data_IF_611101065923
#
_entry.id   IF_611101065923
#
_cell.length_a   1.000
_cell.length_b   1.000
_cell.length_c   1.000
_cell.angle_alpha   90.00
_cell.angle_beta   90.00
_cell.angle_gamma   90.00
#
_symmetry.space_group_name_H-M   'P 1'
#
loop_
_entity.id
_entity.type
_entity.pdbx_description
1 polymer ?
#
# COMPACT_ATOMS: atom_id res chain seq x y z
N UNK A 1 10.77 -6.06 -26.39
CA UNK A 1 11.80 -7.53 -26.72
C UNK A 1 11.61 -8.68 -26.52
N UNK A 2 11.39 -9.37 -26.89
CA UNK A 2 11.70 -11.12 -26.48
C UNK A 2 12.93 -11.53 -26.38
N UNK A 3 13.34 -12.24 -25.03
CA UNK A 3 14.96 -12.76 -24.94
C UNK A 3 14.68 -14.00 -24.77
N UNK A 4 15.67 -14.23 -25.97
CA UNK A 4 16.22 -15.84 -26.26
C UNK A 4 17.65 -15.78 -25.56
N UNK A 5 18.23 -15.27 -24.70
CA UNK A 5 19.27 -15.27 -24.12
C UNK A 5 20.11 -15.66 -22.86
N UNK A 6 18.79 -16.56 -22.42
CA UNK A 6 18.85 -16.93 -20.87
C UNK A 6 18.76 -19.01 -20.87
N UNK A 7 18.57 -19.45 -21.73
CA UNK A 7 18.68 -20.56 -21.63
C UNK A 7 19.61 -21.43 -21.72
N UNK A 8 20.61 -20.80 -22.06
CA UNK A 8 22.18 -21.36 -22.32
C UNK A 8 22.72 -22.26 -21.10
N UNK A 9 22.27 -21.46 -19.85
CA UNK A 9 22.66 -22.03 -18.75
C UNK A 9 21.96 -22.64 -17.87
N UNK A 10 20.71 -22.69 -17.86
CA UNK A 10 19.37 -22.98 -17.05
C UNK A 10 18.64 -24.42 -17.65
N UNK A 11 18.77 -25.13 -16.07
CA UNK A 11 18.31 -26.45 -16.40
C UNK A 11 16.48 -26.48 -16.49
N UNK A 12 15.95 -25.59 -16.02
CA UNK A 12 14.88 -25.20 -15.70
C UNK A 12 14.07 -24.02 -16.15
N UNK A 13 15.09 -23.66 -17.74
CA UNK A 13 14.22 -22.79 -18.46
C UNK A 13 12.95 -22.36 -19.07
N UNK A 14 12.03 -22.06 -18.15
CA UNK A 14 10.37 -21.75 -19.05
C UNK A 14 11.04 -20.39 -20.01
N UNK A 15 10.78 -20.60 -21.26
CA UNK A 15 10.84 -19.37 -21.98
C UNK A 15 9.88 -18.14 -21.55
N UNK A 16 10.48 -17.25 -21.23
CA UNK A 16 9.86 -16.10 -20.63
C UNK A 16 9.84 -15.60 -21.98
N UNK A 17 8.27 -15.44 -22.83
CA UNK A 17 8.10 -14.35 -23.71
C UNK A 17 8.65 -13.18 -23.67
N UNK A 18 9.04 -12.53 -22.61
CA UNK A 18 9.45 -11.43 -22.48
C UNK A 18 10.90 -10.98 -21.91
N UNK A 19 11.61 -10.44 -21.93
CA UNK A 19 12.94 -9.90 -21.11
C UNK A 19 12.70 -9.24 -20.47
N UNK A 20 13.39 -9.41 -18.57
CA UNK A 20 12.78 -9.03 -17.41
C UNK A 20 12.55 -7.63 -17.52
N UNK A 21 11.35 -6.94 -17.08
CA UNK A 21 10.85 -5.80 -17.05
C UNK A 21 9.86 -5.31 -18.09
N UNK A 22 9.75 -6.51 -18.90
CA UNK A 22 8.94 -5.94 -20.01
C UNK A 22 7.92 -6.84 -20.21
N UNK A 23 6.78 -7.06 -20.27
CA UNK A 23 4.95 -7.81 -20.09
C UNK A 23 4.25 -7.83 -21.47
N UNK A 24 3.53 -8.61 -21.84
CA UNK A 24 2.24 -8.50 -23.17
C UNK A 24 2.44 -9.44 -24.44
N UNK A 25 2.11 -9.14 -25.04
CA UNK A 25 1.98 -10.59 -26.09
C UNK A 25 3.35 -9.76 -27.23
N UNK A 26 3.30 -8.61 -27.44
CA UNK A 26 4.58 -7.71 -27.91
C UNK A 26 5.65 -7.60 -27.02
N UNK A 27 5.34 -7.57 -25.94
CA UNK A 27 6.70 -7.65 -24.95
C UNK A 27 7.37 -5.98 -25.32
N UNK A 28 6.50 -4.72 -25.33
CA UNK A 28 7.16 -3.39 -25.21
C UNK A 28 6.10 -2.87 -24.08
N UNK A 29 5.79 -3.10 -23.56
CA UNK A 29 5.02 -2.59 -21.97
C UNK A 29 6.26 -3.06 -20.82
N UNK A 30 6.62 -1.60 -20.66
CA UNK A 30 7.71 -1.63 -18.82
C UNK A 30 6.69 -2.35 -17.42
N UNK A 31 7.47 -3.91 -16.78
CA UNK A 31 6.69 -3.47 -15.61
C UNK A 31 6.74 -2.02 -14.81
N UNK A 32 5.86 -2.45 -13.98
CA UNK A 32 5.76 -1.04 -12.66
C UNK A 32 6.85 -0.97 -12.03
N UNK A 33 7.75 0.19 -11.94
CA UNK A 33 9.09 0.28 -11.57
C UNK A 33 9.14 -0.29 -10.03
N UNK A 34 8.12 0.15 -9.22
CA UNK A 34 7.54 -0.92 -7.97
C UNK A 34 7.28 -1.64 -7.68
N UNK A 35 7.19 -2.82 -8.65
CA UNK A 35 7.11 -4.36 -8.69
C UNK A 35 8.53 -4.47 -7.80
N UNK A 36 8.26 -5.42 -6.88
CA UNK A 36 9.70 -5.72 -6.15
C UNK A 36 10.22 -6.82 -6.52
N UNK A 37 11.58 -6.46 -6.62
CA UNK A 37 12.48 -6.89 -7.55
C UNK A 37 12.57 -8.83 -7.07
N UNK A 38 12.90 -9.83 -7.45
CA UNK A 38 13.63 -10.34 -6.87
C UNK A 38 15.18 -11.13 -6.75
N UNK A 39 15.81 -11.12 -6.20
CA UNK A 39 17.42 -11.33 -6.44
C UNK A 39 17.43 -12.04 -7.81
N UNK A 40 18.48 -11.13 -8.65
CA UNK A 40 18.31 -12.28 -9.83
C UNK A 40 19.59 -12.76 -9.74
N UNK A 41 19.32 -13.80 -10.79
CA UNK A 41 20.60 -14.79 -10.77
C UNK A 41 20.75 -15.07 -12.42
N UNK A 42 21.61 -15.90 -12.72
CA UNK A 42 21.97 -16.45 -14.07
C UNK A 42 20.55 -16.87 -14.58
N UNK A 43 19.51 -17.14 -13.89
CA UNK A 43 18.48 -18.55 -14.80
C UNK A 43 16.96 -17.19 -14.62
N UNK A 44 17.21 -16.26 -13.41
CA UNK A 44 15.87 -15.85 -13.06
C UNK A 44 15.90 -14.42 -12.63
N UNK A 45 15.02 -13.13 -13.05
CA UNK A 45 15.01 -11.83 -13.11
C UNK A 45 14.22 -11.91 -13.24
N UNK A 46 12.41 -11.94 -12.37
CA UNK A 46 11.09 -11.81 -12.78
C UNK A 46 10.73 -10.43 -12.00
N UNK A 47 10.67 -9.37 -12.62
CA UNK A 47 9.92 -7.81 -11.68
C UNK A 47 8.87 -8.21 -12.04
N UNK A 48 7.65 -8.43 -13.06
CA UNK A 48 6.30 -8.66 -13.11
C UNK A 48 6.05 -9.75 -13.82
N UNK A 49 5.17 -10.38 -14.26
CA UNK A 49 4.56 -11.72 -14.71
C UNK A 49 4.60 -11.23 -16.43
N UNK A 50 5.50 -12.10 -17.03
CA UNK A 50 5.62 -11.52 -18.50
C UNK A 50 4.72 -11.25 -19.47
N UNK A 51 3.46 -11.91 -19.17
CA UNK A 51 2.20 -11.69 -19.80
C UNK A 51 1.34 -10.37 -19.42
N UNK A 52 0.68 -10.96 -18.27
CA UNK A 52 -0.14 -9.89 -17.66
C UNK A 52 0.38 -8.51 -17.14
N UNK A 53 1.80 -8.07 -16.82
CA UNK A 53 2.29 -7.60 -16.20
C UNK A 53 2.45 -7.08 -14.47
N UNK A 54 1.10 -8.17 -13.54
CA UNK A 54 1.25 -8.05 -12.28
C UNK A 54 2.64 -8.34 -11.46
N UNK A 55 2.53 -7.66 -10.83
CA UNK A 55 3.71 -7.73 -9.85
C UNK A 55 3.64 -8.80 -8.60
N UNK A 56 4.23 -10.24 -9.19
CA UNK A 56 3.90 -11.53 -8.61
C UNK A 56 4.36 -11.56 -7.17
N UNK A 57 5.65 -10.67 -7.46
CA UNK A 57 6.49 -10.63 -5.83
C UNK A 57 5.90 -9.63 -5.15
N UNK A 58 4.88 -8.88 -5.12
CA UNK A 58 4.30 -7.55 -4.38
C UNK A 58 5.18 -6.22 -4.77
N UNK A 59 5.04 -5.46 -3.99
CA UNK A 59 5.41 -4.08 -3.86
C UNK A 59 6.47 -3.53 -3.13
N UNK A 60 6.90 -2.67 -4.18
CA UNK A 60 8.21 -1.85 -2.85
C UNK A 60 7.71 -1.12 -1.77
N UNK A 61 8.31 -0.99 -0.52
CA UNK A 61 7.50 -0.82 0.48
C UNK A 61 7.12 0.77 0.17
N UNK A 62 5.62 1.15 0.59
CA UNK A 62 5.03 2.63 0.40
C UNK A 62 4.07 2.52 -1.14
N UNK A 63 4.20 1.39 -1.58
CA UNK A 63 3.75 0.85 -3.35
C UNK A 63 2.41 -0.24 -2.43
N UNK A 64 1.27 -0.46 -3.52
CA UNK A 64 0.16 -1.47 -3.34
C UNK A 64 -0.70 -1.45 -4.82
N UNK A 65 -1.17 -2.73 -4.71
CA UNK A 65 -2.27 -2.96 -5.69
C UNK A 65 -1.18 -3.67 -6.96
N UNK A 66 -2.28 -4.50 -8.17
CA UNK A 66 -1.24 -5.94 -8.56
C UNK A 66 -0.34 -5.16 -9.32
N UNK A 67 -0.23 -3.64 -10.06
CA UNK A 67 1.11 -3.18 -10.71
C UNK A 67 1.56 -2.07 -10.08
N UNK A 68 1.40 -2.12 -8.74
CA UNK A 68 2.23 -1.45 -7.61
C UNK A 68 2.19 0.06 -8.00
N UNK A 69 0.87 0.85 -8.46
CA UNK A 69 1.38 1.88 -9.03
C UNK A 69 0.31 3.09 -7.94
N UNK A 70 -0.35 2.41 -6.62
CA UNK A 70 -0.95 2.97 -6.22
C UNK A 70 -0.41 3.07 -4.67
N UNK A 71 0.18 4.66 -4.15
CA UNK A 71 1.19 5.11 -3.16
C UNK A 71 0.12 4.61 -1.97
N UNK A 72 1.02 3.88 -0.65
CA UNK A 72 0.17 3.58 0.47
C UNK A 72 -0.40 5.07 0.85
N UNK A 73 -1.71 4.99 1.63
CA UNK A 73 -1.78 6.17 2.47
C UNK A 73 -0.82 6.78 3.03
N UNK A 74 -1.29 8.57 3.22
CA UNK A 74 -0.02 9.35 3.93
C UNK A 74 0.16 9.17 5.42
N UNK A 75 -1.06 8.71 5.50
CA UNK A 75 -1.44 8.85 7.14
C UNK A 75 -1.44 7.86 7.66
N UNK A 76 -1.01 6.27 7.07
CA UNK A 76 -0.43 5.04 8.04
C UNK A 76 1.07 5.54 8.79
N UNK A 77 0.57 5.10 9.83
CA UNK A 77 1.58 4.90 10.60
C UNK A 77 2.81 4.11 10.35
N UNK A 78 3.92 4.39 10.68
CA UNK A 78 5.12 3.40 10.09
C UNK A 78 6.00 3.05 11.59
N UNK A 79 6.05 2.22 12.42
CA UNK A 79 6.54 1.80 13.39
C UNK A 79 8.25 1.19 12.75
N UNK A 80 8.29 0.58 11.99
CA UNK A 80 9.62 0.27 11.67
C UNK A 80 10.24 0.67 10.07
N UNK A 81 11.32 0.41 10.15
CA UNK A 81 11.60 1.30 8.72
C UNK A 81 12.15 0.91 7.55
N UNK A 82 11.74 -0.80 8.33
CA UNK A 82 12.39 -1.73 6.85
C UNK A 82 10.19 -2.86 6.78
N UNK A 83 9.65 -1.97 7.47
CA UNK A 83 8.38 -2.87 6.92
C UNK A 83 7.59 -2.59 6.12
N UNK A 84 6.46 -3.17 5.58
CA UNK A 84 5.59 -2.30 4.69
C UNK A 84 4.63 -1.43 5.15
N UNK A 85 4.19 -0.02 4.98
CA UNK A 85 3.27 0.66 5.40
C UNK A 85 2.20 0.19 5.51
N UNK A 86 1.39 -0.11 4.27
CA UNK A 86 -0.06 -0.73 3.98
C UNK A 86 -0.04 -2.01 3.32
N UNK A 87 -1.34 -2.35 3.36
CA UNK A 87 -1.03 -3.86 2.79
C UNK A 87 -1.14 -4.22 1.30
N UNK A 88 -0.35 -5.20 0.76
CA UNK A 88 -0.10 -4.93 -0.69
C UNK A 88 -1.11 -4.59 -1.36
N UNK A 89 -2.10 -5.50 -1.40
CA UNK A 89 -3.44 -5.93 -2.20
C UNK A 89 -4.22 -4.54 -2.12
N UNK A 90 -4.69 -4.44 -0.65
CA UNK A 90 -5.81 -3.03 -0.67
C UNK A 90 -5.61 -1.79 0.28
N UNK A 91 -4.11 -1.90 0.25
CA UNK A 91 -3.72 -0.39 1.03
C UNK A 91 -4.21 -0.12 2.19
N UNK A 92 -4.80 -1.36 3.12
CA UNK A 92 -5.28 -0.80 4.74
C UNK A 92 -3.57 -0.52 5.43
N UNK A 93 -3.87 0.17 6.14
CA UNK A 93 -2.62 0.86 7.41
C UNK A 93 -2.11 -1.00 8.25
N UNK A 94 -0.89 -0.97 8.12
CA UNK A 94 -0.40 -1.99 9.07
C UNK A 94 -0.78 -1.71 10.71
N UNK A 95 0.22 -1.03 10.43
CA UNK A 95 0.09 -0.21 11.71
C UNK A 95 -0.85 0.11 12.20
N UNK A 96 -1.82 0.74 11.83
CA UNK A 96 -2.76 1.55 12.07
C UNK A 96 -2.52 3.25 11.43
N UNK A 97 -2.85 4.21 11.72
CA UNK A 97 -2.89 5.23 11.57
C UNK A 97 -2.23 6.44 12.79
N UNK A 98 -1.47 7.30 11.85
CA UNK A 98 -0.93 8.55 12.66
C UNK A 98 -1.89 8.82 13.43
N UNK A 99 -1.33 10.07 14.94
CA UNK A 99 -2.38 10.36 16.08
C UNK A 99 -2.89 11.40 14.62
N UNK A 100 -4.55 11.52 15.25
CA UNK A 100 -5.77 12.30 14.54
C UNK A 100 -5.97 11.81 12.77
N UNK A 101 -5.76 10.63 12.87
CA UNK A 101 -6.58 10.02 11.55
C UNK A 101 -6.73 8.77 12.00
N UNK A 102 -7.87 8.10 11.08
CA UNK A 102 -9.04 6.99 11.58
C UNK A 102 -9.17 6.13 10.37
N UNK A 103 -9.74 5.00 10.37
CA UNK A 103 -10.21 4.07 8.71
C UNK A 103 -9.30 3.08 8.46
N UNK A 104 -9.35 1.83 7.72
CA UNK A 104 -8.73 1.17 7.32
C UNK A 104 -7.63 1.92 6.65
N UNK A 105 -7.69 3.30 5.84
CA UNK A 105 -6.90 3.79 4.94
C UNK A 105 -6.08 5.00 5.45
N UNK A 106 -6.84 4.89 6.77
CA UNK A 106 -6.35 6.09 7.55
C UNK A 106 -6.66 7.91 6.63
N UNK A 107 -7.69 7.96 5.80
CA UNK A 107 -7.99 8.98 5.08
C UNK A 107 -8.81 9.98 5.81
N UNK A 108 -9.76 9.37 7.27
CA UNK A 108 -10.35 10.03 7.74
C UNK A 108 -9.93 10.72 9.21
N UNK A 109 -10.28 12.02 9.40
CA UNK A 109 -9.66 12.57 10.32
C UNK A 109 -10.69 13.00 12.10
N UNK A 110 -9.50 12.73 12.71
CA UNK A 110 -10.60 12.66 14.04
C UNK A 110 -10.72 14.19 14.20
N UNK A 111 -12.13 13.81 14.98
CA UNK A 111 -12.89 15.42 15.07
C UNK A 111 -11.89 16.27 16.22
N UNK A 112 -11.79 17.55 15.90
CA UNK A 112 -11.31 18.44 16.78
C UNK A 112 -12.08 18.50 17.86
N UNK A 113 -13.27 18.29 18.63
CA UNK A 113 -13.51 18.01 19.73
C UNK A 113 -13.48 17.16 20.59
N UNK A 114 -12.53 15.83 19.92
CA UNK A 114 -11.99 14.55 20.75
C UNK A 114 -10.75 15.04 21.42
N UNK A 115 -10.46 15.32 22.97
CA UNK A 115 -9.00 15.42 23.34
C UNK A 115 -8.15 14.81 23.10
N UNK A 116 -6.94 15.57 22.89
CA UNK A 116 -5.55 15.72 21.94
C UNK A 116 -6.13 15.32 20.73
N UNK A 117 -7.00 15.32 20.02
CA UNK A 117 -7.55 14.85 18.58
C UNK A 117 -7.17 13.27 18.66
N UNK A 118 -7.47 12.28 19.66
CA UNK A 118 -7.20 10.78 19.65
C UNK A 118 -8.45 10.28 19.82
N UNK A 119 -8.90 9.46 18.44
CA UNK A 119 -9.25 8.67 17.98
C UNK A 119 -9.59 7.45 18.00
N UNK A 120 -10.19 6.53 17.95
CA UNK A 120 -10.26 4.83 18.03
C UNK A 120 -10.11 4.56 16.41
N UNK A 121 -9.00 4.12 16.39
CA UNK A 121 -8.31 3.73 15.18
C UNK A 121 -9.56 3.05 13.78
N UNK A 122 -10.73 2.39 14.04
CA UNK A 122 -11.23 2.07 13.16
C UNK A 122 -12.68 3.13 13.43
N UNK A 123 -13.24 3.73 14.21
CA UNK A 123 -14.27 4.08 14.05
C UNK A 123 -14.36 4.96 14.40
N UNK A 124 -13.50 5.86 14.50
CA UNK A 124 -13.26 7.43 14.68
C UNK A 124 -14.00 8.36 16.14
N UNK A 125 -14.73 7.55 17.17
CA UNK A 125 -15.43 7.54 18.12
C UNK A 125 -13.74 8.34 19.61
N UNK A 126 -13.83 9.59 19.63
CA UNK A 126 -13.14 9.78 20.54
C UNK A 126 -12.67 8.85 21.68
N UNK A 127 -11.98 8.40 21.76
CA UNK A 127 -10.82 7.77 22.51
C UNK A 127 -10.63 8.27 24.04
N UNK A 128 -10.38 9.46 24.29
CA UNK A 128 -10.35 10.01 26.17
C UNK A 128 -11.61 10.59 25.74
N UNK A 129 -12.57 10.92 25.41
CA UNK A 129 -14.06 11.69 25.69
C UNK A 129 -13.77 13.43 24.93
N UNK A 130 -14.77 14.03 25.24
CA UNK A 130 -14.70 15.10 24.48
C UNK A 130 -14.04 16.45 25.73
N UNK A 131 -13.32 17.17 24.29
CA UNK A 131 -13.37 18.86 25.45
C UNK A 131 -14.62 19.28 25.54
N UNK A 132 -14.14 20.46 26.67
CA UNK A 132 -15.57 21.52 27.17
C UNK A 132 -16.11 21.47 25.95
N UNK A 133 -17.65 21.81 26.22
CA UNK A 133 -18.62 22.07 24.82
C UNK A 133 -18.73 21.05 23.99
N UNK A 134 -18.07 20.53 24.00
CA UNK A 134 -18.65 18.80 23.30
C UNK A 134 -19.14 18.13 23.18
N UNK A 135 -20.40 16.91 22.60
CA UNK A 135 -20.94 15.91 23.23
C UNK A 135 -21.19 15.32 22.01
N UNK A 136 -21.58 13.90 22.10
CA UNK A 136 -21.36 12.73 21.48
C UNK A 136 -20.20 11.82 21.08
N UNK A 137 -20.56 10.54 20.42
CA UNK A 137 -19.05 9.89 20.62
C UNK A 137 -17.73 9.92 19.66
N UNK A 138 -18.37 11.08 18.90
CA UNK A 138 -17.20 11.72 17.76
C UNK A 138 -17.03 13.20 18.33
N UNK A 139 -17.85 13.78 19.39
CA UNK A 139 -17.59 14.82 19.65
C UNK A 139 -17.97 16.30 18.79
N UNK A 140 -18.89 15.88 18.06
CA UNK A 140 -18.81 16.68 16.74
C UNK A 140 -20.59 17.86 16.87
N UNK A 141 -20.95 17.30 17.93
CA UNK A 141 -22.38 17.93 18.67
C UNK A 141 -21.61 19.11 19.62
N UNK A 142 -22.20 20.32 19.73
CA UNK A 142 -22.07 20.98 20.50
C UNK A 142 -23.15 21.48 21.69
N UNK A 143 -23.00 21.74 22.81
CA UNK A 143 -23.78 21.78 24.03
C UNK A 143 -24.91 23.13 23.53
N UNK A 144 -24.70 24.24 22.88
CA UNK A 144 -25.49 24.98 22.25
C UNK A 144 -26.06 25.30 20.89
N UNK A 145 -26.05 24.10 20.31
CA UNK A 145 -26.84 23.98 19.31
C UNK A 145 -28.42 23.83 19.46
N UNK A 146 -28.99 25.07 19.78
CA UNK A 146 -30.45 25.41 20.01
C UNK A 146 -30.77 25.65 18.69
N UNK A 147 -31.24 24.45 17.79
CA UNK A 147 -32.60 24.67 16.98
C UNK A 147 -33.72 24.70 17.47
#
# INVERSE_FOLDING_TARGET
>A
MVSNARCEKCPNCTLSKCKSGYYGNTCNVTCSPNCRAVPCNDCACEICDPTSGICTNGCDTGWYGDFCEIVCPENCARKFRLQDVCDRRNGACIDGCKQGFYGDVCNSTCSNGCFDRKCRQKSGACAEGCIQGRVGVECTGGLFSID
#
